data_IF_957459757101
#
_entry.id   IF_957459757101
#
_cell.length_a   1.000
_cell.length_b   1.000
_cell.length_c   1.000
_cell.angle_alpha   90.00
_cell.angle_beta   90.00
_cell.angle_gamma   90.00
#
_symmetry.space_group_name_H-M   'P 1'
#
loop_
_entity.id
_entity.type
_entity.pdbx_description
1 polymer ?
#
# COMPACT_ATOMS: atom_id res chain seq x y z
N UNK A 1 4.50 -9.03 39.00
CA UNK A 1 3.60 -8.80 37.85
C UNK A 1 4.32 -7.98 37.14
N UNK A 2 4.80 -8.83 36.06
CA UNK A 2 5.77 -7.57 34.83
C UNK A 2 4.56 -6.84 34.27
N UNK A 3 4.86 -5.33 33.96
CA UNK A 3 4.15 -4.41 33.53
C UNK A 3 4.17 -4.72 32.01
N UNK A 4 3.48 -5.20 31.48
CA UNK A 4 3.81 -5.04 29.76
C UNK A 4 3.56 -3.78 29.66
N UNK A 5 4.60 -3.18 29.17
CA UNK A 5 3.98 -1.52 28.22
C UNK A 5 3.50 -2.27 26.84
N UNK A 6 2.52 -2.13 26.77
CA UNK A 6 1.53 -1.62 25.73
C UNK A 6 2.36 -0.51 24.92
N UNK A 7 3.01 -0.66 24.51
CA UNK A 7 3.63 0.02 23.00
C UNK A 7 2.33 -0.09 22.00
N UNK A 8 1.86 0.93 21.89
CA UNK A 8 0.53 1.14 20.39
C UNK A 8 1.05 0.60 19.32
N UNK A 9 0.29 -0.24 18.89
CA UNK A 9 1.10 -0.90 17.42
C UNK A 9 0.33 0.04 16.35
N UNK A 10 1.69 0.38 15.89
CA UNK A 10 1.84 1.48 15.30
C UNK A 10 2.64 1.00 13.83
N UNK A 11 1.40 1.55 12.79
CA UNK A 11 2.02 1.14 11.23
C UNK A 11 2.85 2.31 10.71
N UNK A 12 3.75 2.09 10.59
CA UNK A 12 5.07 3.08 10.01
C UNK A 12 4.52 3.85 8.87
N UNK A 13 3.83 3.30 7.63
CA UNK A 13 3.37 3.96 6.78
C UNK A 13 2.11 5.02 6.89
N UNK A 14 2.97 6.26 6.43
CA UNK A 14 1.30 7.45 7.13
C UNK A 14 0.68 7.10 5.38
N UNK A 15 -0.39 8.02 5.83
CA UNK A 15 -1.53 7.17 4.68
C UNK A 15 -1.94 5.38 3.86
N UNK A 16 -1.63 5.08 4.52
CA UNK A 16 -1.38 3.61 4.43
C UNK A 16 -2.48 3.02 3.44
N UNK A 17 -3.80 3.44 3.29
CA UNK A 17 -4.95 3.27 2.18
C UNK A 17 -5.11 3.96 1.21
N UNK A 18 -3.87 4.92 0.93
CA UNK A 18 -4.28 6.25 -0.22
C UNK A 18 -5.25 7.53 0.50
N UNK A 19 -5.98 7.20 1.12
CA UNK A 19 -7.36 8.11 1.36
C UNK A 19 -7.19 10.10 1.49
N UNK A 20 -5.54 9.93 2.34
CA UNK A 20 -5.61 10.91 2.08
C UNK A 20 -5.16 12.08 1.13
N UNK A 21 -5.93 12.92 0.33
CA UNK A 21 -5.80 13.66 -0.92
C UNK A 21 -5.17 14.69 -0.91
N UNK A 22 -4.55 15.41 -1.52
CA UNK A 22 -3.84 16.44 -1.89
C UNK A 22 -4.72 17.06 -2.86
N UNK A 23 -4.86 16.77 -3.97
CA UNK A 23 -5.75 16.84 -5.19
C UNK A 23 -6.27 15.90 -5.73
N UNK A 24 -7.92 16.09 -6.25
CA UNK A 24 -8.37 14.91 -7.12
C UNK A 24 -7.43 14.72 -8.12
N UNK A 25 -6.80 13.12 -8.54
CA UNK A 25 -6.37 13.25 -9.70
C UNK A 25 -7.64 13.29 -10.65
N UNK A 26 -6.68 13.31 -12.11
CA UNK A 26 -7.27 13.79 -13.23
C UNK A 26 -6.56 13.15 -14.68
N UNK A 27 -5.31 12.58 -14.37
CA UNK A 27 -4.22 12.05 -15.23
C UNK A 27 -3.86 11.01 -14.78
N UNK A 28 -3.13 10.04 -15.73
CA UNK A 28 -1.68 9.22 -15.10
C UNK A 28 -0.96 9.69 -14.55
N UNK A 29 -0.03 9.41 -13.87
CA UNK A 29 1.88 9.62 -13.83
C UNK A 29 1.11 10.60 -12.22
N UNK A 30 0.08 10.56 -11.41
CA UNK A 30 -0.41 11.56 -10.04
C UNK A 30 -0.40 11.05 -9.10
N UNK A 31 0.84 9.67 -8.65
CA UNK A 31 0.80 9.13 -7.11
C UNK A 31 0.83 10.37 -6.37
N UNK A 32 1.30 11.72 -6.79
CA UNK A 32 1.70 12.83 -5.80
C UNK A 32 0.56 13.35 -5.44
N UNK A 33 -0.55 13.15 -6.31
CA UNK A 33 -2.31 13.51 -5.73
C UNK A 33 -2.52 13.26 -4.60
N UNK A 34 -1.94 11.99 -3.87
CA UNK A 34 -1.58 11.18 -2.68
C UNK A 34 -1.04 11.64 -1.62
N UNK A 35 -1.41 12.22 -0.51
CA UNK A 35 -0.91 12.81 0.46
C UNK A 35 0.43 11.51 0.73
N UNK A 36 1.49 12.02 1.41
CA UNK A 36 2.75 11.34 1.57
C UNK A 36 3.73 10.14 0.31
N UNK A 37 2.40 9.75 -0.40
CA UNK A 37 3.48 8.92 -1.41
C UNK A 37 4.04 9.48 -2.78
N UNK A 38 5.43 9.27 -3.38
CA UNK A 38 6.35 9.80 -3.96
C UNK A 38 5.86 8.63 -5.21
N UNK A 39 6.39 9.65 -6.38
CA UNK A 39 7.16 8.79 -7.49
C UNK A 39 8.45 8.32 -7.46
N UNK A 40 8.56 6.85 -7.53
CA UNK A 40 9.79 7.05 -7.67
C UNK A 40 10.99 6.71 -8.49
N UNK A 41 10.05 6.79 -9.82
CA UNK A 41 10.31 5.94 -10.99
C UNK A 41 9.11 6.35 -11.89
N UNK A 42 9.13 6.67 -13.47
CA UNK A 42 7.99 6.68 -14.09
C UNK A 42 7.03 7.26 -13.90
N UNK A 43 5.68 6.50 -14.08
CA UNK A 43 4.45 7.01 -14.40
C UNK A 43 3.53 6.30 -13.54
N UNK A 44 4.12 5.67 -12.36
CA UNK A 44 2.66 5.29 -11.12
C UNK A 44 1.31 6.69 -11.20
N UNK A 45 0.04 5.94 -10.54
CA UNK A 45 -0.90 6.17 -10.91
C UNK A 45 -1.85 6.44 -9.80
N UNK A 46 -2.38 7.51 -9.78
CA UNK A 46 -3.52 7.27 -8.44
C UNK A 46 -4.80 7.43 -8.42
N UNK A 47 -5.81 6.40 -7.82
CA UNK A 47 -7.60 6.34 -7.93
C UNK A 47 -8.16 6.92 -6.91
N UNK A 48 -9.04 7.73 -7.32
CA UNK A 48 -9.72 8.02 -6.14
C UNK A 48 -11.48 8.48 -6.75
N UNK A 49 -12.33 7.98 -5.42
CA UNK A 49 -13.64 8.45 -6.02
C UNK A 49 -14.14 9.91 -6.38
N UNK A 50 -13.27 10.61 -5.63
CA UNK A 50 -13.56 12.11 -6.55
C UNK A 50 -12.80 12.36 -7.75
N UNK A 51 -12.08 11.82 -8.11
CA UNK A 51 -11.96 11.62 -9.65
C UNK A 51 -12.61 12.00 -10.61
N UNK A 52 -12.17 12.27 -12.05
CA UNK A 52 -13.06 11.95 -13.14
C UNK A 52 -13.02 10.88 -13.81
N UNK A 53 -14.10 10.26 -14.42
CA UNK A 53 -14.12 8.93 -15.05
C UNK A 53 -13.39 8.12 -15.16
N UNK A 54 -12.19 8.47 -15.16
CA UNK A 54 -10.90 8.22 -16.42
C UNK A 54 -9.69 7.60 -15.36
N UNK A 55 -10.16 7.97 -14.02
CA UNK A 55 -8.99 7.59 -12.53
C UNK A 55 -10.10 7.56 -11.73
N UNK A 56 -11.19 7.51 -11.71
CA UNK A 56 -11.75 7.29 -10.88
C UNK A 56 -12.30 5.80 -9.81
N UNK A 57 -12.70 5.34 -8.79
CA UNK A 57 -13.09 4.29 -8.43
C UNK A 57 -14.45 3.84 -8.48
N UNK A 58 -15.05 2.60 -8.86
CA UNK A 58 -14.65 1.23 -9.31
C UNK A 58 -13.85 1.56 -10.89
N UNK A 59 -14.24 2.33 -12.09
CA UNK A 59 -14.09 2.20 -12.55
C UNK A 59 -13.31 3.22 -12.93
N UNK A 60 -12.26 2.95 -13.92
CA UNK A 60 -10.74 3.54 -14.72
C UNK A 60 -10.45 3.37 -15.67
N UNK A 61 -9.49 3.84 -16.74
CA UNK A 61 -9.14 3.35 -17.64
C UNK A 61 -7.93 2.12 -17.82
N UNK A 62 -7.75 1.46 -16.78
CA UNK A 62 -7.22 0.52 -16.46
C UNK A 62 -7.93 -1.11 -16.15
N UNK A 63 -9.28 -0.70 -15.90
CA UNK A 63 -10.22 -1.66 -15.74
C UNK A 63 -10.87 -1.08 -14.30
N UNK A 64 -11.64 -2.09 -13.89
CA UNK A 64 -12.82 -2.21 -12.84
C UNK A 64 -12.75 -2.56 -11.73
N UNK A 65 -12.28 -2.01 -10.69
CA UNK A 65 -11.62 -2.54 -9.08
C UNK A 65 -12.50 -1.32 -8.22
N UNK A 66 -13.27 -2.20 -7.46
CA UNK A 66 -13.02 -1.18 -6.05
C UNK A 66 -11.95 -1.38 -5.27
N UNK A 67 -11.65 -0.16 -4.57
CA UNK A 67 -10.16 0.05 -3.70
C UNK A 67 -10.77 -1.69 -2.38
N UNK A 68 -9.22 -1.77 -1.72
CA UNK A 68 -9.59 -2.93 -0.21
C UNK A 68 -10.41 -2.36 0.90
N UNK A 69 -9.95 -1.04 0.79
CA UNK A 69 -10.55 -0.21 1.72
C UNK A 69 -11.35 1.31 1.18
N UNK A 70 -11.79 1.77 1.82
CA UNK A 70 -12.32 3.13 2.08
C UNK A 70 -12.79 3.92 0.10
N UNK A 71 -11.64 4.35 -0.30
CA UNK A 71 -12.37 5.53 -1.45
C UNK A 71 -11.00 5.67 -2.19
N UNK A 72 -9.89 5.08 -2.01
CA UNK A 72 -8.57 5.38 -3.11
C UNK A 72 -8.04 4.27 -3.17
N UNK A 73 -7.02 4.01 -4.35
CA UNK A 73 -6.17 3.14 -4.20
C UNK A 73 -4.74 3.82 -5.50
N UNK A 74 -3.56 3.20 -5.16
CA UNK A 74 -2.54 3.58 -6.33
C UNK A 74 -2.65 2.26 -7.25
N UNK A 75 -1.98 2.55 -8.58
CA UNK A 75 -1.83 1.50 -9.51
C UNK A 75 -0.33 1.83 -9.77
N UNK A 76 0.19 0.84 -10.21
CA UNK A 76 1.26 0.48 -11.48
C UNK A 76 1.59 -0.58 -12.12
N UNK A 77 3.00 -0.24 -13.24
CA UNK A 77 3.13 -1.40 -14.16
C UNK A 77 4.09 -1.67 -12.97
N UNK A 78 4.04 -3.57 -13.11
CA UNK A 78 5.27 -4.25 -12.17
C UNK A 78 5.62 -4.95 -13.73
N UNK A 79 5.05 -4.90 -14.78
CA UNK A 79 6.16 -5.86 -15.34
C UNK A 79 5.71 -5.34 -17.33
N UNK A 80 6.31 -5.19 -18.01
CA UNK A 80 6.02 -4.11 -19.86
C UNK A 80 6.98 -5.44 -20.27
N UNK A 81 6.28 -5.90 -21.01
CA UNK A 81 7.06 -6.70 -22.46
C UNK A 81 8.33 -5.60 -23.15
N UNK A 82 9.72 -6.40 -22.77
CA UNK A 82 10.83 -6.14 -23.63
C UNK A 82 11.04 -5.53 -24.77
N UNK A 83 9.89 -5.75 -25.38
CA UNK A 83 9.91 -5.13 -26.84
C UNK A 83 8.88 -3.88 -26.64
N UNK A 84 8.68 -3.40 -25.80
CA UNK A 84 7.84 -1.66 -25.79
C UNK A 84 9.32 -1.05 -25.78
N UNK A 85 8.51 0.57 -26.42
CA UNK A 85 9.36 1.46 -26.38
C UNK A 85 10.24 1.81 -25.49
N UNK A 86 9.34 1.53 -24.68
CA UNK A 86 9.91 2.29 -22.99
C UNK A 86 10.96 1.40 -22.48
N UNK A 87 11.31 0.31 -23.06
CA UNK A 87 12.75 -0.10 -23.32
C UNK A 87 12.56 -2.03 -22.00
N UNK A 88 13.49 -2.46 -22.10
CA UNK A 88 13.30 -3.75 -21.07
C UNK A 88 13.77 -3.59 -19.70
N UNK A 89 13.23 -4.12 -18.44
CA UNK A 89 13.29 -3.89 -17.16
C UNK A 89 12.37 -2.39 -16.56
N UNK A 90 11.14 -1.76 -17.80
CA UNK A 90 10.26 -1.27 -17.24
C UNK A 90 9.50 -1.38 -15.85
N UNK A 91 9.63 -0.30 -15.17
CA UNK A 91 9.04 -0.54 -13.97
C UNK A 91 8.45 0.49 -13.08
N UNK A 92 7.29 0.95 -12.66
CA UNK A 92 6.74 2.23 -11.68
C UNK A 92 6.67 2.02 -10.43
N UNK A 93 7.94 2.29 -9.79
CA UNK A 93 8.16 2.25 -7.98
C UNK A 93 7.36 2.98 -7.68
N UNK A 94 6.84 3.13 -6.55
CA UNK A 94 6.37 4.03 -5.52
C UNK A 94 6.96 3.84 -4.13
N UNK A 95 6.85 4.74 -3.82
CA UNK A 95 7.55 5.02 -2.61
C UNK A 95 6.89 5.88 -1.26
N UNK A 96 7.47 5.72 -0.23
CA UNK A 96 6.93 6.89 0.84
C UNK A 96 7.90 6.98 2.15
N UNK A 97 7.77 7.72 2.38
CA UNK A 97 8.91 8.24 3.91
C UNK A 97 7.87 7.68 5.04
N UNK A 98 8.54 6.86 5.55
CA UNK A 98 8.36 6.36 7.40
C UNK A 98 8.24 7.36 8.31
N UNK A 99 7.07 7.34 9.03
CA UNK A 99 6.67 7.81 10.17
C UNK A 99 8.50 7.96 10.83
N UNK A 100 9.19 6.77 10.98
CA UNK A 100 10.52 6.85 11.85
C UNK A 100 10.98 5.95 10.87
N UNK A 101 12.67 5.96 11.09
CA UNK A 101 14.00 5.59 10.22
C UNK A 101 13.35 3.71 11.19
N UNK A 102 13.89 3.16 10.35
CA UNK A 102 14.11 1.67 10.69
C UNK A 102 14.93 1.26 11.79
N UNK A 103 15.32 0.74 12.98
CA UNK A 103 15.99 0.97 13.54
C UNK A 103 17.10 -0.55 13.34
N UNK A 104 18.30 -0.70 13.17
CA UNK A 104 19.29 -1.66 12.49
C UNK A 104 19.00 -2.56 13.89
N UNK A 105 18.64 -4.20 13.32
CA UNK A 105 18.67 -5.07 14.21
C UNK A 105 17.56 -5.61 14.39
N UNK A 106 16.31 -4.69 14.48
CA UNK A 106 15.34 -4.86 14.59
C UNK A 106 14.27 -5.77 13.54
N UNK A 107 13.36 -6.65 13.96
CA UNK A 107 12.54 -7.25 13.19
C UNK A 107 11.65 -6.67 12.65
N UNK A 108 11.13 -6.42 11.52
CA UNK A 108 9.70 -5.54 10.78
C UNK A 108 8.79 -6.56 9.90
N UNK A 109 7.88 -6.45 10.29
CA UNK A 109 6.50 -6.95 9.69
C UNK A 109 6.17 -5.86 7.90
N UNK A 110 6.15 -6.46 7.36
CA UNK A 110 5.52 -5.54 6.44
C UNK A 110 4.36 -6.36 5.17
N UNK A 111 3.04 -5.91 4.68
CA UNK A 111 2.24 -6.26 4.20
C UNK A 111 1.85 -5.41 2.90
N UNK A 112 1.03 -5.64 2.21
CA UNK A 112 -0.02 -4.57 1.26
C UNK A 112 -0.72 -5.63 0.58
N UNK A 113 -1.82 -5.09 -0.26
CA UNK A 113 -2.56 -5.87 -1.18
C UNK A 113 -2.58 -5.36 -2.21
N UNK A 114 -2.92 -6.45 -4.05
CA UNK A 114 -2.93 -6.05 -5.16
C UNK A 114 -3.70 -6.62 -5.86
N UNK A 115 -4.13 -6.40 -6.80
CA UNK A 115 -5.21 -6.92 -7.78
C UNK A 115 -4.54 -6.73 -9.24
N UNK A 116 -4.53 -7.53 -9.95
CA UNK A 116 -4.13 -7.35 -11.33
C UNK A 116 -5.60 -6.60 -11.95
N UNK A 117 -4.87 -5.77 -12.84
CA UNK A 117 -5.97 -5.15 -13.16
C UNK A 117 -6.39 -5.69 -14.93
N UNK A 118 -7.85 -5.90 -14.97
CA UNK A 118 -7.70 -6.16 -16.42
C UNK A 118 -7.97 -5.21 -17.31
N UNK A 119 -6.52 -4.80 -17.95
CA UNK A 119 -6.21 -3.60 -18.70
C UNK A 119 -7.49 -4.10 -20.37
N UNK A 120 -8.08 -3.08 -20.68
CA UNK A 120 -8.35 -2.96 -21.66
C UNK A 120 -7.47 -3.49 -23.23
N UNK A 121 -6.22 -3.37 -23.30
CA UNK A 121 -5.46 -2.75 -23.89
C UNK A 121 -4.59 -3.91 -23.93
N UNK A 122 -4.22 -4.76 -23.23
CA UNK A 122 -3.37 -5.79 -23.07
C UNK A 122 -2.68 -6.12 -21.71
N UNK A 123 -3.42 -7.46 -21.01
CA UNK A 123 -3.19 -7.88 -19.71
C UNK A 123 -2.07 -9.18 -19.54
N UNK A 124 -1.32 -8.78 -18.79
CA UNK A 124 -0.44 -9.65 -18.21
C UNK A 124 0.05 -9.62 -16.63
N UNK A 125 -0.21 -10.97 -16.17
CA UNK A 125 0.14 -11.08 -14.96
C UNK A 125 1.68 -11.87 -14.68
N UNK A 126 2.48 -10.74 -13.27
CA UNK A 126 3.65 -11.06 -13.55
C UNK A 126 3.15 -11.93 -11.42
N UNK A 127 4.68 -12.11 -11.33
CA UNK A 127 5.32 -12.45 -10.17
C UNK A 127 6.47 -11.08 -9.91
N UNK A 128 6.89 -12.02 -8.56
CA UNK A 128 8.22 -10.51 -8.03
C UNK A 128 7.64 -9.29 -7.61
N UNK A 129 6.25 -9.24 -7.36
CA UNK A 129 5.83 -8.16 -6.57
C UNK A 129 5.80 -8.12 -5.46
N UNK A 130 6.81 -7.12 -5.10
CA UNK A 130 7.73 -6.48 -3.80
C UNK A 130 8.13 -5.46 -3.13
N UNK A 131 8.39 -5.75 -2.00
CA UNK A 131 8.92 -4.49 -1.13
C UNK A 131 10.42 -4.63 -1.00
N UNK A 132 11.09 -3.58 -0.81
CA UNK A 132 12.40 -3.03 -0.52
C UNK A 132 12.38 -1.46 0.40
N UNK A 133 13.57 -1.79 0.98
CA UNK A 133 13.99 -0.08 1.59
C UNK A 133 14.87 0.45 1.21
N UNK A 134 14.65 1.83 1.33
CA UNK A 134 15.76 3.02 1.09
C UNK A 134 16.27 4.10 1.97
N UNK A 135 17.51 4.08 2.32
CA UNK A 135 18.01 5.17 3.39
C UNK A 135 18.07 6.67 2.40
N UNK A 136 17.09 6.75 1.26
CA UNK A 136 17.61 8.04 0.10
C UNK A 136 15.68 7.90 -0.66
N UNK A 137 15.48 8.82 -0.89
CA UNK A 137 14.40 8.84 -1.59
C UNK A 137 14.92 8.58 -3.10
N UNK A 138 14.44 7.80 -3.72
CA UNK A 138 14.17 8.11 -5.66
C UNK A 138 13.99 9.26 -5.92
N UNK A 139 13.62 9.52 -7.86
CA UNK A 139 12.76 9.94 -9.03
C UNK A 139 13.20 9.55 -9.71
N UNK A 140 11.66 10.20 -10.40
CA UNK A 140 12.15 9.91 -12.13
C UNK A 140 13.45 10.01 -12.96
N UNK A 141 14.30 10.81 -12.58
CA UNK A 141 15.72 11.10 -13.04
C UNK A 141 16.58 9.83 -12.72
N UNK A 142 16.31 9.53 -11.20
CA UNK A 142 17.59 8.52 -10.83
C UNK A 142 16.25 7.58 -10.52
N UNK A 143 15.68 6.20 -10.81
CA UNK A 143 14.53 5.63 -10.66
C UNK A 143 15.34 4.32 -9.73
N UNK A 144 14.67 3.67 -8.45
CA UNK A 144 15.24 2.12 -7.85
C UNK A 144 16.04 1.31 -9.33
N UNK A 145 17.11 0.83 -8.78
CA UNK A 145 17.43 0.10 -9.94
C UNK A 145 16.84 -1.35 -10.10
N UNK A 146 17.01 -2.57 -10.32
CA UNK A 146 16.27 -3.68 -11.00
C UNK A 146 17.76 -4.56 -9.95
N UNK A 147 17.70 -4.72 -9.00
CA UNK A 147 18.92 -5.40 -8.47
C UNK A 147 18.66 -6.94 -8.69
N UNK A 148 17.38 -7.75 -8.70
CA UNK A 148 17.67 -9.30 -8.79
C UNK A 148 16.86 -9.21 -7.35
N UNK A 149 16.84 -8.65 -6.22
CA UNK A 149 17.05 -8.64 -4.92
C UNK A 149 15.83 -7.79 -4.33
N UNK A 150 14.78 -8.09 -3.27
CA UNK A 150 13.91 -7.24 -2.18
C UNK A 150 13.63 -8.02 -0.74
N UNK A 151 12.83 -7.36 -0.13
CA UNK A 151 12.87 -7.83 1.26
C UNK A 151 12.13 -8.68 1.30
N UNK A 152 10.92 -8.75 0.61
CA UNK A 152 10.04 -9.66 0.31
C UNK A 152 9.38 -9.47 -0.96
N UNK A 153 8.51 -10.17 -1.75
CA UNK A 153 8.35 -10.49 -2.80
C UNK A 153 7.30 -11.50 -3.04
N UNK A 154 6.37 -11.85 -4.14
CA UNK A 154 5.47 -13.13 -4.49
C UNK A 154 6.66 -14.19 -5.03
N UNK A 155 6.38 -15.28 -5.05
CA UNK A 155 7.03 -16.25 -5.55
C UNK A 155 5.78 -16.50 -7.04
N UNK A 156 4.80 -16.48 -6.45
CA UNK A 156 4.27 -16.94 -7.84
C UNK A 156 3.23 -15.73 -8.55
N UNK A 157 3.11 -16.15 -9.80
CA UNK A 157 1.89 -15.23 -10.51
C UNK A 157 0.88 -14.78 -10.04
N UNK A 158 0.83 -13.71 -9.68
CA UNK A 158 -0.96 -13.07 -9.03
C UNK A 158 -1.46 -13.24 -10.08
N UNK A 159 -2.80 -13.40 -10.92
CA UNK A 159 -3.45 -13.40 -11.88
C UNK A 159 -4.68 -13.34 -11.53
N UNK A 160 -5.22 -13.07 -10.12
CA UNK A 160 -6.94 -12.38 -10.04
C UNK A 160 -6.64 -11.07 -10.18
N UNK A 161 -7.93 -11.19 -11.00
CA UNK A 161 -8.59 -9.54 -11.09
C UNK A 161 -9.81 -9.12 -10.41
N UNK A 162 -10.09 -10.07 -9.50
CA UNK A 162 -11.47 -9.83 -8.34
C UNK A 162 -10.94 -9.52 -7.10
N UNK A 163 -10.06 -10.49 -6.74
CA UNK A 163 -9.54 -10.59 -5.51
C UNK A 163 -9.15 -10.00 -5.05
N UNK A 164 -8.03 -9.29 -4.20
CA UNK A 164 -7.19 -8.48 -3.72
C UNK A 164 -6.26 -9.94 -3.02
N UNK A 165 -5.25 -10.19 -3.22
CA UNK A 165 -4.02 -10.67 -2.74
C UNK A 165 -3.39 -10.17 -1.66
N UNK A 166 -3.23 -10.43 -0.53
CA UNK A 166 -2.10 -10.00 0.32
C UNK A 166 -0.86 -10.54 -0.09
N UNK A 167 0.10 -9.64 0.04
CA UNK A 167 1.83 -9.96 -0.16
C UNK A 167 2.45 -9.91 1.33
N UNK A 168 2.54 -10.45 2.17
CA UNK A 168 3.06 -10.16 3.33
C UNK A 168 4.56 -10.87 3.79
N UNK A 169 5.79 -10.40 4.76
CA UNK A 169 6.64 -11.38 5.41
C UNK A 169 7.54 -10.41 6.38
N UNK A 170 8.22 -10.52 6.27
CA UNK A 170 9.17 -10.04 7.59
C UNK A 170 10.75 -9.81 7.30
N UNK A 171 11.72 -8.82 7.74
CA UNK A 171 12.80 -9.15 7.45
C UNK A 171 13.74 -8.57 9.00
N UNK A 172 14.62 -8.36 9.04
CA UNK A 172 15.32 -8.00 9.70
C UNK A 172 16.05 -6.82 9.30
N UNK A 173 15.72 -5.42 9.79
CA UNK A 173 16.24 -4.20 9.12
C UNK A 173 18.17 -4.14 9.19
N UNK A 174 18.61 -3.94 8.42
CA UNK A 174 20.00 -3.87 8.03
C UNK A 174 20.97 -2.67 7.43
N UNK A 175 20.21 -1.76 7.84
CA UNK A 175 20.01 0.02 7.74
C UNK A 175 19.14 0.46 8.53
N UNK A 176 19.44 1.91 8.57
CA UNK A 176 18.39 2.87 9.00
C UNK A 176 17.69 3.12 8.30
N UNK A 177 16.99 2.43 7.38
CA UNK A 177 15.33 2.68 6.25
C UNK A 177 15.05 3.68 6.69
N UNK A 178 14.55 4.60 5.31
CA UNK A 178 13.68 5.87 6.28
C UNK A 178 12.41 5.69 4.59
N UNK A 179 12.54 4.68 3.77
CA UNK A 179 11.59 4.87 2.72
C UNK A 179 11.51 3.25 2.25
N UNK A 180 10.18 3.27 1.93
CA UNK A 180 9.32 2.17 1.64
C UNK A 180 9.42 2.40 0.01
N UNK A 181 9.43 1.17 -0.86
CA UNK A 181 9.25 0.95 -1.84
C UNK A 181 8.31 -0.03 -2.29
N UNK A 182 7.50 0.32 -3.43
CA UNK A 182 6.56 -1.11 -3.22
C UNK A 182 6.61 -1.12 -5.21
N UNK A 183 7.58 -2.12 -5.60
CA UNK A 183 7.55 -2.64 -7.38
C UNK A 183 7.90 -3.80 -7.03
N UNK A 184 8.35 -4.27 -8.92
CA UNK A 184 9.23 -5.70 -8.84
C UNK A 184 10.81 -4.98 -9.12
N UNK A 185 11.27 -5.49 -8.17
CA UNK A 185 12.95 -5.37 -8.17
C UNK A 185 13.80 -6.26 -9.16
N UNK A 186 13.01 -7.06 -9.98
CA UNK A 186 13.49 -8.55 -10.41
C UNK A 186 13.87 -7.92 -11.92
N UNK A 187 15.12 -7.90 -12.56
CA UNK A 187 14.82 -7.95 -14.35
C UNK A 187 13.72 -9.15 -14.76
N UNK A 188 13.08 -8.60 -16.29
CA UNK A 188 12.14 -9.09 -17.32
C UNK A 188 12.72 -10.84 -16.92
N UNK A 189 13.98 -11.08 -17.17
CA UNK A 189 14.20 -12.50 -17.59
C UNK A 189 14.59 -13.29 -15.84
N UNK A 190 14.27 -12.60 -14.89
CA UNK A 190 14.20 -12.98 -13.81
C UNK A 190 12.48 -12.73 -13.05
N UNK A 191 11.79 -12.62 -13.96
CA UNK A 191 10.30 -12.27 -13.43
C UNK A 191 9.06 -13.03 -14.61
N UNK A 192 8.73 -14.30 -13.88
CA UNK A 192 7.86 -14.89 -14.71
C UNK A 192 6.46 -14.43 -14.83
N UNK A 193 5.56 -14.91 -15.52
CA UNK A 193 4.81 -14.06 -16.91
C UNK A 193 3.50 -15.15 -17.18
N UNK A 194 2.09 -14.55 -17.31
CA UNK A 194 1.16 -15.41 -17.30
C UNK A 194 0.62 -14.46 -18.39
N UNK A 195 0.05 -14.86 -19.88
CA UNK A 195 -0.58 -14.16 -20.59
C UNK A 195 -2.14 -14.13 -20.30
N UNK A 196 -3.08 -13.16 -19.94
CA UNK A 196 -4.15 -13.05 -19.64
C UNK A 196 -5.06 -12.43 -20.77
N UNK A 197 -4.41 -11.82 -21.50
CA UNK A 197 -5.33 -11.36 -22.78
C UNK A 197 -4.60 -11.40 -24.16
N UNK A 198 -5.50 -11.46 -25.06
CA UNK A 198 -4.87 -11.82 -26.56
C UNK A 198 -3.84 -11.15 -26.94
N UNK A 199 -3.76 -9.65 -26.78
CA UNK A 199 -2.55 -8.44 -26.95
C UNK A 199 -1.80 -8.11 -25.89
N UNK A 200 -0.84 -9.17 -25.15
CA UNK A 200 -0.38 -9.27 -23.85
C UNK A 200 0.73 -7.65 -24.31
N UNK A 201 0.69 -7.08 -23.28
CA UNK A 201 1.64 -5.66 -22.93
C UNK A 201 2.45 -5.72 -21.79
N UNK A 202 1.29 -5.56 -21.00
CA UNK A 202 2.04 -4.93 -19.38
C UNK A 202 1.42 -6.08 -18.68
N UNK A 203 2.03 -6.11 -17.18
CA UNK A 203 1.37 -6.37 -15.78
C UNK A 203 1.12 -5.42 -14.80
N UNK A 204 -0.02 -4.62 -15.23
CA UNK A 204 -0.56 -3.45 -14.35
C UNK A 204 -1.10 -3.91 -12.92
N UNK A 205 -0.66 -3.52 -11.40
CA UNK A 205 -1.60 -3.83 -10.58
C UNK A 205 -2.21 -2.92 -9.61
N UNK A 206 -3.56 -2.86 -9.13
CA UNK A 206 -3.67 -1.80 -7.73
C UNK A 206 -2.93 -2.29 -6.72
N UNK A 207 -2.86 -1.29 -5.89
CA UNK A 207 -1.93 -1.39 -4.17
C UNK A 207 -2.87 -0.52 -3.65
N UNK A 208 -3.14 -1.26 -2.35
CA UNK A 208 -4.14 -0.41 -1.31
C UNK A 208 -3.37 -1.43 0.52
N UNK A 209 -3.50 -0.72 1.17
CA UNK A 209 -3.78 -1.24 2.96
C UNK A 209 -2.27 -1.77 2.86
N UNK A 210 -1.01 -0.85 3.03
CA UNK A 210 0.23 -1.33 2.91
C UNK A 210 0.65 -1.11 4.61
N UNK A 211 1.55 -2.00 5.64
CA UNK A 211 1.49 -2.04 6.91
C UNK A 211 3.32 -2.34 6.70
N UNK A 212 3.54 -1.83 7.53
CA UNK A 212 4.81 -1.86 7.91
C UNK A 212 5.82 -1.58 9.64
N UNK A 213 5.43 -2.60 10.29
CA UNK A 213 5.76 -2.33 11.84
C UNK A 213 6.21 -3.45 12.81
N UNK A 214 6.37 -3.54 13.93
CA UNK A 214 7.03 -4.62 14.41
C UNK A 214 5.92 -5.91 15.29
N UNK A 215 5.14 -5.01 15.25
CA UNK A 215 4.19 -6.28 15.67
C UNK A 215 3.67 -7.42 14.71
N UNK A 216 3.56 -8.89 14.89
CA UNK A 216 3.30 -9.57 13.99
C UNK A 216 1.81 -9.57 13.93
N UNK A 217 1.23 -9.45 14.89
CA UNK A 217 -0.40 -9.72 15.09
C UNK A 217 -0.97 -8.50 14.51
N UNK A 218 -0.50 -7.32 14.73
CA UNK A 218 -1.21 -6.02 14.14
C UNK A 218 -1.08 -6.47 12.25
N UNK A 219 0.01 -6.46 11.67
CA UNK A 219 0.26 -6.99 10.40
C UNK A 219 -1.02 -7.98 9.76
N UNK A 220 -0.90 -9.05 10.63
CA UNK A 220 -1.68 -10.20 10.02
C UNK A 220 -3.16 -9.79 10.58
N UNK A 221 -3.64 -8.90 11.00
CA UNK A 221 -5.40 -8.18 11.51
C UNK A 221 -5.17 -7.18 10.41
N UNK A 222 -3.88 -6.35 9.83
CA UNK A 222 -4.00 -4.88 9.39
C UNK A 222 -5.31 -5.45 8.29
N UNK A 223 -6.23 -4.06 7.88
CA UNK A 223 -7.28 -4.58 7.12
C UNK A 223 -7.31 -3.10 6.19
N UNK A 224 -6.75 -2.27 6.62
CA UNK A 224 -6.39 -0.98 6.06
C UNK A 224 -7.36 -0.34 6.80
N UNK A 225 -8.17 -0.56 7.72
CA UNK A 225 -9.21 0.35 8.48
C UNK A 225 -8.27 1.53 9.04
N UNK A 226 -8.48 2.40 9.07
CA UNK A 226 -8.23 4.10 10.35
C UNK A 226 -7.39 3.78 11.26
N UNK A 227 -6.12 3.37 11.46
CA UNK A 227 -5.33 4.44 13.08
C UNK A 227 -6.28 5.04 13.18
N UNK A 228 -7.04 4.96 14.16
CA UNK A 228 -7.99 5.96 14.87
C UNK A 228 -6.29 6.41 15.90
N UNK A 229 -5.49 7.64 15.65
CA UNK A 229 -4.80 8.52 15.91
C UNK A 229 -5.51 7.94 17.41
N UNK A 230 -5.47 7.58 18.31
CA UNK A 230 -5.10 7.13 19.98
C UNK A 230 -4.58 8.54 20.53
N UNK A 231 -4.96 9.66 19.93
CA UNK A 231 -4.51 10.99 20.73
C UNK A 231 -5.43 10.70 21.73
N UNK A 232 -4.89 9.81 23.06
CA UNK A 232 -5.48 10.20 24.36
C UNK A 232 -7.06 10.49 24.81
N UNK A 233 -7.65 9.64 23.78
CA UNK A 233 -8.80 9.41 24.54
C UNK A 233 -9.66 9.22 25.00
N UNK A 234 -9.49 9.87 26.13
CA UNK A 234 -10.12 8.67 27.37
C UNK A 234 -11.64 9.02 27.40
N UNK A 235 -12.23 8.14 27.54
CA UNK A 235 -13.82 7.83 27.22
C UNK A 235 -13.95 7.03 28.32
N UNK A 236 -14.64 7.80 29.27
CA UNK A 236 -14.76 6.95 30.67
C UNK A 236 -15.87 6.87 30.89
N UNK A 237 -16.56 5.50 31.41
CA UNK A 237 -18.01 4.88 31.37
C UNK A 237 -17.92 4.88 32.99
N UNK A 238 -19.04 5.44 33.29
CA UNK A 238 -19.32 5.13 34.81
C UNK A 238 -21.07 6.08 35.59
N UNK A 239 -21.23 5.40 36.38
CA UNK A 239 -20.84 3.98 37.45
C UNK A 239 -20.62 2.81 36.65
N UNK A 240 -19.76 1.94 36.80
CA UNK A 240 -19.93 0.78 36.46
C UNK A 240 -19.03 -0.88 37.44
N UNK A 241 -20.33 -1.45 37.92
CA UNK A 241 -21.41 -1.57 37.50
C UNK A 241 -22.48 -0.75 37.68
N UNK A 242 -23.70 -0.17 37.13
CA UNK A 242 -24.62 1.19 36.75
C UNK A 242 -25.99 -0.11 37.57
N UNK A 243 -27.10 0.66 37.95
CA UNK A 243 -28.25 0.80 38.19
C UNK A 243 -29.17 1.26 37.49
N UNK A 244 -28.52 2.53 37.36
CA UNK A 244 -30.20 3.41 36.69
C UNK A 244 -29.86 4.60 35.58
N UNK A 245 -28.36 4.79 35.75
CA UNK A 245 -27.91 5.54 34.28
C UNK A 245 -26.05 5.65 34.28
N UNK A 246 -26.31 5.95 33.62
CA UNK A 246 -24.02 6.18 33.05
C UNK A 246 -23.99 7.48 32.49
N UNK A 247 -22.96 7.57 32.69
CA UNK A 247 -22.27 8.76 32.15
C UNK A 247 -20.89 8.39 31.69
N UNK A 248 -20.87 9.35 30.21
CA UNK A 248 -19.87 8.81 29.16
C UNK A 248 -19.07 10.56 29.27
N UNK A 249 -17.43 10.36 29.80
CA UNK A 249 -16.68 11.16 29.25
C UNK A 249 -15.97 10.93 28.51
N UNK A 250 -15.76 12.26 27.43
CA UNK A 250 -14.97 12.03 26.51
C UNK A 250 -14.27 13.32 26.57
N UNK A 251 -12.76 13.24 25.82
CA UNK A 251 -11.78 14.73 25.43
C UNK A 251 -12.41 15.03 23.89
N UNK A 252 -13.16 13.94 23.25
CA UNK A 252 -13.53 14.82 22.13
C UNK A 252 -15.04 15.17 22.01
N UNK A 253 -15.66 15.56 20.86
CA UNK A 253 -16.72 15.10 20.88
C UNK A 253 -17.09 13.61 20.21
N UNK A 254 -17.90 13.09 20.89
CA UNK A 254 -19.11 12.07 20.80
C UNK A 254 -20.22 12.24 19.56
N UNK A 255 -20.14 12.24 18.45
CA UNK A 255 -20.96 12.14 17.47
C UNK A 255 -22.03 11.22 17.39
N UNK A 256 -21.93 9.50 18.02
CA UNK A 256 -22.55 8.85 17.69
C UNK A 256 -22.49 7.63 18.58
N UNK A 257 -23.46 7.02 19.40
CA UNK A 257 -23.21 6.23 20.20
C UNK A 257 -24.80 5.15 20.48
N UNK A 258 -24.55 3.58 20.53
CA UNK A 258 -25.22 2.83 20.32
C UNK A 258 -24.86 2.33 21.88
N UNK A 259 -26.55 1.71 22.60
CA UNK A 259 -26.61 1.27 23.82
C UNK A 259 -27.40 -0.85 23.45
N UNK A 260 -26.77 -1.03 24.01
CA UNK A 260 -27.63 -2.61 23.12
C UNK A 260 -27.83 -3.32 24.94
#
# INVERSE_FOLDING_TARGET
MASRNSFAQINLVPNPSFEDTVYCPFGTNQIDACANWLNFGNSPDYFNTCSNPAFAVPNSIFGFQYPHTGDAMAGSIFYLRPNHPSGPNYREPIGIELINNLTVGQKYFVSFYVVNAEVNFGSVACNKIGANFSTVPFDSCCPIPTLNIAKLYSDSVIVDTLDWYKISGSFIADSTYQYLVISNFFEDINTDTIVTSPFPTLAYYYIDDVCVTTDSLFNETWTGLDQISMENEMIRIFPNPTTDFISLESTSLITRYDVF
#
